data_IF_998826101538
#
_entry.id   IF_998826101538
#
_cell.length_a   1.000
_cell.length_b   1.000
_cell.length_c   1.000
_cell.angle_alpha   90.00
_cell.angle_beta   90.00
_cell.angle_gamma   90.00
#
_symmetry.space_group_name_H-M   'P 1'
#
loop_
_entity.id
_entity.type
_entity.pdbx_description
1 polymer ?
#
# COMPACT_ATOMS: atom_id res chain seq x y z
N UNK A 1 -15.64 20.26 16.17
CA UNK A 1 -14.69 19.80 15.23
C UNK A 1 -14.80 18.13 14.91
N UNK A 2 -15.69 17.53 14.92
CA UNK A 2 -15.99 16.35 14.13
C UNK A 2 -16.50 16.53 12.45
N UNK A 3 -17.13 17.76 12.48
CA UNK A 3 -17.81 18.16 11.31
C UNK A 3 -16.87 18.05 10.06
N UNK A 4 -15.49 17.84 10.10
CA UNK A 4 -14.71 18.88 8.81
C UNK A 4 -14.64 17.33 8.10
N UNK A 5 -14.04 16.93 9.14
CA UNK A 5 -13.47 15.38 8.51
C UNK A 5 -15.05 14.20 7.61
N UNK A 6 -15.73 14.29 8.62
CA UNK A 6 -16.94 13.52 7.75
C UNK A 6 -17.55 14.57 6.40
N UNK A 7 -17.32 16.09 6.04
CA UNK A 7 -17.49 16.23 5.01
C UNK A 7 -17.01 16.30 4.36
N UNK A 8 -15.52 16.46 4.57
CA UNK A 8 -14.65 15.67 3.43
C UNK A 8 -14.57 14.04 2.50
N UNK A 9 -14.46 13.56 3.68
CA UNK A 9 -15.10 12.26 3.20
C UNK A 9 -16.29 11.98 2.15
N UNK A 10 -17.36 12.25 2.33
CA UNK A 10 -18.56 12.75 1.86
C UNK A 10 -18.74 13.69 0.78
N UNK A 11 -17.78 14.54 0.39
CA UNK A 11 -17.35 15.15 -1.09
C UNK A 11 -16.11 13.94 -1.60
N UNK A 12 -15.62 13.53 -0.68
CA UNK A 12 -14.72 12.22 -1.86
C UNK A 12 -15.74 11.38 -2.55
N UNK A 13 -16.63 10.76 -1.84
CA UNK A 13 -17.31 9.64 -2.17
C UNK A 13 -18.28 10.00 -2.79
N UNK A 14 -18.94 11.44 -2.71
CA UNK A 14 -19.23 11.87 -4.08
C UNK A 14 -18.99 12.49 -5.35
N UNK A 15 -17.58 12.98 -5.19
CA UNK A 15 -16.27 12.89 -6.36
C UNK A 15 -16.08 11.56 -7.15
N UNK A 16 -16.37 10.76 -6.33
CA UNK A 16 -16.09 9.09 -6.92
C UNK A 16 -17.35 9.01 -7.40
N UNK A 17 -17.95 8.75 -6.69
CA UNK A 17 -19.31 8.64 -7.75
C UNK A 17 -19.70 9.42 -8.98
N UNK A 18 -19.40 10.84 -9.47
CA UNK A 18 -19.35 11.51 -10.09
C UNK A 18 -18.60 10.85 -11.25
N UNK A 19 -17.17 10.20 -11.11
CA UNK A 19 -16.48 9.61 -12.36
C UNK A 19 -17.33 8.26 -12.61
N UNK A 20 -18.23 7.94 -12.23
CA UNK A 20 -18.93 6.69 -12.94
C UNK A 20 -20.12 6.80 -14.19
N UNK A 21 -20.30 8.24 -14.58
CA UNK A 21 -21.19 9.16 -15.39
C UNK A 21 -20.88 8.45 -17.02
N UNK A 22 -19.87 7.61 -17.18
CA UNK A 22 -20.16 6.96 -18.42
C UNK A 22 -19.47 7.16 -19.57
N UNK A 23 -18.39 8.81 -19.00
CA UNK A 23 -17.78 9.75 -20.19
C UNK A 23 -16.54 8.83 -19.98
N UNK A 24 -15.81 9.01 -21.30
CA UNK A 24 -14.16 8.29 -20.94
C UNK A 24 -13.04 9.36 -20.17
N UNK A 25 -12.43 9.15 -19.68
CA UNK A 25 -11.05 9.98 -18.63
C UNK A 25 -10.49 10.75 -19.53
N UNK A 26 -10.05 11.94 -18.96
CA UNK A 26 -9.26 12.83 -19.56
C UNK A 26 -7.68 11.64 -19.70
N UNK A 27 -6.85 11.90 -21.00
CA UNK A 27 -5.70 11.36 -20.75
C UNK A 27 -4.65 11.64 -19.86
N UNK A 28 -5.13 13.16 -19.58
CA UNK A 28 -3.96 13.87 -18.43
C UNK A 28 -4.40 13.76 -17.14
N UNK A 29 -5.94 12.64 -16.58
CA UNK A 29 -6.21 12.43 -15.36
C UNK A 29 -5.40 12.02 -14.97
N UNK A 30 -5.08 12.08 -13.19
CA UNK A 30 -4.00 11.58 -12.07
C UNK A 30 -4.41 10.13 -12.24
N UNK A 31 -5.46 9.41 -12.73
CA UNK A 31 -6.55 8.08 -12.94
C UNK A 31 -5.76 7.45 -14.05
N UNK A 32 -5.33 7.76 -14.90
CA UNK A 32 -5.01 7.18 -16.42
C UNK A 32 -3.91 7.66 -16.92
N UNK A 33 -2.97 8.83 -16.48
CA UNK A 33 -1.74 9.16 -17.01
C UNK A 33 -1.01 8.54 -16.63
N UNK A 34 0.34 8.16 -17.20
CA UNK A 34 1.20 7.38 -17.20
C UNK A 34 2.37 8.30 -16.70
N UNK A 35 3.08 8.34 -15.42
CA UNK A 35 3.94 9.63 -15.25
C UNK A 35 5.74 9.24 -15.14
N UNK A 36 6.51 10.22 -15.53
CA UNK A 36 7.74 9.76 -15.24
C UNK A 36 7.90 9.73 -14.07
N UNK A 37 8.26 8.98 -13.15
CA UNK A 37 8.37 8.60 -11.42
C UNK A 37 9.76 8.14 -11.29
N UNK A 38 10.40 8.97 -10.51
CA UNK A 38 11.65 8.20 -9.92
C UNK A 38 11.34 6.37 -9.91
N UNK A 39 12.43 5.42 -10.19
CA UNK A 39 12.64 4.32 -10.03
C UNK A 39 11.33 3.66 -8.66
N UNK A 40 11.91 4.45 -7.47
CA UNK A 40 11.04 4.73 -6.30
C UNK A 40 9.40 4.17 -5.95
N UNK A 41 9.03 4.86 -7.43
CA UNK A 41 7.26 5.07 -7.22
C UNK A 41 6.75 4.43 -8.86
N UNK A 42 7.81 3.35 -9.45
CA UNK A 42 7.32 3.59 -10.66
C UNK A 42 6.12 2.33 -11.08
N UNK A 43 6.12 1.63 -9.47
CA UNK A 43 4.67 0.65 -9.36
C UNK A 43 3.55 1.38 -9.48
N UNK A 44 3.97 2.93 -9.57
CA UNK A 44 2.38 3.37 -9.50
C UNK A 44 1.71 3.28 -10.83
N UNK A 45 2.75 3.07 -11.83
CA UNK A 45 2.11 3.31 -13.13
C UNK A 45 1.24 1.78 -13.59
N UNK A 46 1.88 0.60 -12.59
CA UNK A 46 0.75 -0.65 -12.56
C UNK A 46 -0.50 -0.55 -12.16
N UNK A 47 -0.89 0.30 -11.21
CA UNK A 47 -1.90 0.72 -10.66
C UNK A 47 -3.01 0.93 -11.64
N UNK A 48 -4.54 0.54 -11.36
CA UNK A 48 -5.81 0.43 -12.69
C UNK A 48 -6.42 1.84 -12.12
N UNK A 49 -6.95 2.20 -12.49
CA UNK A 49 -8.08 3.33 -12.21
C UNK A 49 -8.59 3.04 -10.53
N UNK A 50 -9.38 2.55 -10.46
CA UNK A 50 -9.42 1.64 -9.06
C UNK A 50 -8.77 1.79 -8.08
N UNK A 51 -7.59 1.27 -8.36
CA UNK A 51 -6.85 1.32 -7.27
C UNK A 51 -6.03 2.36 -7.46
N UNK A 52 -6.31 3.55 -8.00
CA UNK A 52 -5.62 4.69 -7.84
C UNK A 52 -6.81 5.90 -7.33
N UNK A 53 -8.08 5.31 -7.39
CA UNK A 53 -8.81 5.90 -6.27
C UNK A 53 -8.59 5.33 -4.85
N UNK A 54 -8.30 4.30 -5.08
CA UNK A 54 -8.02 3.83 -3.56
C UNK A 54 -6.68 4.50 -2.71
N UNK A 55 -5.56 4.25 -3.72
CA UNK A 55 -4.33 5.17 -3.36
C UNK A 55 -4.73 6.47 -3.61
N UNK A 56 -5.24 7.37 -3.83
CA UNK A 56 -5.78 8.82 -3.53
C UNK A 56 -6.52 8.42 -2.42
N UNK A 57 -7.79 8.19 -1.90
CA UNK A 57 -8.55 7.98 -0.92
C UNK A 57 -7.65 7.63 0.31
N UNK A 58 -6.70 6.92 0.40
CA UNK A 58 -6.10 6.59 1.37
C UNK A 58 -4.75 7.42 1.96
N UNK A 59 -4.29 8.18 0.75
CA UNK A 59 -3.65 9.16 1.23
C UNK A 59 -3.97 10.19 1.76
N UNK A 60 -5.54 10.80 1.17
CA UNK A 60 -6.18 11.85 1.47
C UNK A 60 -6.43 11.50 3.15
N UNK A 61 -6.83 10.27 3.66
CA UNK A 61 -7.26 9.58 5.17
C UNK A 61 -5.72 10.29 5.77
N UNK A 62 -4.76 9.73 5.64
CA UNK A 62 -3.25 9.81 6.06
C UNK A 62 -3.31 11.30 6.65
N UNK A 63 -3.03 12.04 5.21
CA UNK A 63 -3.08 13.46 5.33
C UNK A 63 -3.59 14.19 6.43
N UNK A 64 -5.45 13.98 6.15
CA UNK A 64 -6.22 14.17 7.09
C UNK A 64 -6.38 14.05 8.78
N UNK A 65 -5.78 13.16 8.61
CA UNK A 65 -5.58 12.23 10.31
C UNK A 65 -5.14 13.29 11.03
N UNK A 66 -5.85 14.19 12.24
CA UNK A 66 -5.41 15.29 13.06
C UNK A 66 -4.15 14.93 14.00
N UNK A 67 -4.39 13.21 14.19
CA UNK A 67 -3.26 12.71 15.42
C UNK A 67 -3.15 11.40 14.84
N UNK A 68 -1.78 11.20 14.62
CA UNK A 68 -1.31 9.97 14.60
C UNK A 68 -0.05 9.12 15.44
N UNK A 69 -1.10 8.39 16.68
CA UNK A 69 -0.48 7.42 17.64
C UNK A 69 -0.39 6.40 17.07
N UNK A 70 1.07 6.02 17.76
CA UNK A 70 1.03 4.41 17.76
C UNK A 70 0.83 3.89 18.79
N UNK A 71 0.38 2.60 18.26
CA UNK A 71 -0.13 1.71 19.69
C UNK A 71 0.76 1.97 20.99
N UNK A 72 1.94 2.00 20.87
CA UNK A 72 3.08 2.39 22.12
C UNK A 72 2.87 3.66 22.85
N UNK A 73 1.65 4.61 22.42
CA UNK A 73 1.53 6.22 22.66
C UNK A 73 2.07 7.24 22.27
N UNK A 74 3.13 6.69 21.51
CA UNK A 74 4.20 7.70 20.31
C UNK A 74 3.70 8.05 19.14
N UNK A 75 3.42 9.52 19.58
CA UNK A 75 3.50 10.27 18.10
C UNK A 75 3.90 9.70 17.43
N UNK A 76 3.45 9.97 16.41
CA UNK A 76 4.25 9.25 15.04
C UNK A 76 4.01 10.87 13.70
N UNK A 77 5.19 11.18 13.20
CA UNK A 77 4.95 12.72 12.25
C UNK A 77 4.39 11.94 10.51
N UNK A 78 3.68 12.87 10.70
CA UNK A 78 3.15 12.54 9.20
C UNK A 78 3.63 12.22 8.13
N UNK A 79 4.93 12.94 7.82
CA UNK A 79 5.57 12.10 7.15
C UNK A 79 6.29 11.24 6.94
N UNK A 80 6.41 10.28 8.52
CA UNK A 80 6.49 8.74 8.84
C UNK A 80 5.26 8.05 8.07
N UNK A 81 3.74 8.46 8.41
CA UNK A 81 2.63 7.41 7.86
C UNK A 81 2.78 7.88 6.55
N UNK A 82 2.54 8.92 5.94
CA UNK A 82 3.03 9.18 4.16
C UNK A 82 3.79 8.21 3.84
N UNK A 83 5.37 7.75 4.33
CA UNK A 83 6.45 7.19 3.76
C UNK A 83 5.70 5.59 4.27
N UNK A 84 5.21 5.18 5.00
CA UNK A 84 4.81 3.58 5.66
C UNK A 84 3.41 3.52 4.32
N UNK A 85 2.71 4.07 4.05
CA UNK A 85 1.59 4.24 3.24
C UNK A 85 2.20 4.16 1.63
N UNK A 86 3.14 4.85 1.09
CA UNK A 86 3.71 4.67 0.05
C UNK A 86 4.71 3.15 -0.25
N UNK A 87 5.17 2.73 1.19
CA UNK A 87 6.00 1.28 1.35
C UNK A 87 4.78 0.68 0.75
N UNK A 88 3.63 0.39 1.83
CA UNK A 88 2.50 -0.60 1.66
C UNK A 88 2.21 -0.83 0.39
N UNK A 89 1.74 0.07 -0.07
CA UNK A 89 1.53 0.05 -1.66
C UNK A 89 2.67 -0.46 -2.70
N UNK A 90 3.77 0.09 -2.73
CA UNK A 90 5.13 -0.84 -2.94
C UNK A 90 5.03 -2.54 -2.42
N UNK A 91 4.75 -2.30 -1.91
CA UNK A 91 5.27 -3.99 -1.29
C UNK A 91 3.69 -4.65 -1.68
N UNK A 92 2.52 -4.35 -1.78
CA UNK A 92 1.57 -4.61 -2.29
C UNK A 92 1.37 -5.00 -3.68
N UNK A 93 1.79 -4.30 -4.59
CA UNK A 93 2.00 -4.02 -5.89
C UNK A 93 3.27 -5.55 -6.15
N UNK A 94 4.49 -5.03 -5.50
CA UNK A 94 5.55 -6.28 -5.89
C UNK A 94 5.08 -7.68 -5.71
N UNK A 95 3.86 -8.14 -4.58
CA UNK A 95 3.51 -8.97 -4.01
C UNK A 95 2.79 -9.78 -5.15
N UNK A 96 1.45 -9.01 -5.65
CA UNK A 96 1.24 -9.07 -6.68
C UNK A 96 1.21 -9.55 -8.00
N UNK A 97 2.39 -8.97 -8.48
CA UNK A 97 3.21 -8.94 -9.75
C UNK A 97 4.34 -10.02 -9.39
N UNK A 98 4.31 -11.07 -8.49
CA UNK A 98 5.38 -11.61 -7.64
C UNK A 98 4.26 -13.18 -7.35
N UNK A 99 3.60 -13.92 -8.01
CA UNK A 99 2.95 -14.86 -7.58
C UNK A 99 3.53 -15.97 -6.84
N UNK A 100 5.15 -16.02 -6.91
CA UNK A 100 6.08 -17.10 -6.31
C UNK A 100 6.57 -16.31 -5.32
N UNK A 101 6.28 -15.36 -5.12
CA UNK A 101 6.53 -14.83 -3.34
C UNK A 101 5.57 -14.71 -2.86
N UNK A 102 4.23 -14.55 -3.04
CA UNK A 102 3.05 -14.81 -2.44
C UNK A 102 2.71 -16.18 -1.72
N UNK A 103 3.39 -17.64 -2.83
CA UNK A 103 3.56 -18.81 -2.49
C UNK A 103 4.54 -19.17 -1.52
N UNK A 104 5.82 -18.66 -1.27
CA UNK A 104 6.84 -18.46 -0.78
C UNK A 104 6.25 -17.95 0.66
N UNK A 105 5.58 -17.17 0.88
CA UNK A 105 5.26 -16.51 2.39
C UNK A 105 4.34 -16.76 3.00
N UNK A 106 3.10 -18.10 1.73
CA UNK A 106 2.00 -19.17 2.51
C UNK A 106 2.89 -20.55 3.04
N UNK A 107 3.49 -20.26 2.41
CA UNK A 107 4.62 -21.99 2.79
C UNK A 107 5.19 -21.40 3.94
N UNK A 108 5.98 -20.44 4.32
CA UNK A 108 6.82 -19.92 5.38
C UNK A 108 5.61 -19.83 6.31
N UNK A 109 4.23 -19.45 6.37
CA UNK A 109 3.27 -19.43 7.69
C UNK A 109 3.15 -20.65 8.10
N UNK A 110 2.34 -21.55 6.95
CA UNK A 110 2.43 -23.26 6.63
C UNK A 110 3.29 -23.59 7.90
N UNK A 111 4.73 -23.09 7.22
CA UNK A 111 6.16 -23.92 7.89
C UNK A 111 6.31 -23.23 9.93
N UNK A 112 5.62 -22.36 9.77
CA UNK A 112 6.04 -21.95 10.90
C UNK A 112 5.07 -22.32 12.01
N UNK A 113 3.66 -22.33 11.56
CA UNK A 113 2.64 -23.16 11.86
C UNK A 113 2.75 -24.30 12.63
N UNK A 114 3.60 -25.05 11.61
CA UNK A 114 3.67 -26.72 11.81
C UNK A 114 5.29 -26.65 12.70
N UNK A 115 6.06 -25.40 13.16
CA UNK A 115 7.38 -25.41 13.47
C UNK A 115 8.48 -25.97 13.13
N UNK A 116 8.37 -26.35 11.50
CA UNK A 116 9.31 -26.29 10.46
C UNK A 116 10.30 -25.15 10.33
N UNK A 117 10.74 -24.60 11.35
CA UNK A 117 12.03 -23.65 11.02
C UNK A 117 12.97 -23.93 11.43
N UNK A 118 14.07 -23.45 10.87
CA UNK A 118 15.56 -24.01 10.89
C UNK A 118 15.89 -22.07 11.54
N UNK A 119 17.30 -22.73 12.58
CA UNK A 119 17.80 -21.73 13.14
C UNK A 119 18.52 -20.94 11.85
N UNK A 120 18.95 -19.44 11.79
CA UNK A 120 20.07 -19.44 10.69
C UNK A 120 21.76 -20.27 10.72
N UNK A 121 22.10 -20.77 12.19
CA UNK A 121 22.82 -21.60 12.43
C UNK A 121 22.95 -22.68 12.02
N UNK A 122 21.92 -23.15 12.28
CA UNK A 122 21.38 -24.78 11.30
C UNK A 122 21.49 -24.53 10.06
N UNK A 123 20.97 -23.71 9.06
CA UNK A 123 21.12 -23.43 7.58
C UNK A 123 22.64 -23.09 7.18
N UNK A 124 23.55 -22.75 7.98
CA UNK A 124 25.01 -22.13 7.99
C UNK A 124 25.63 -23.29 7.65
N UNK A 125 25.36 -24.21 8.97
CA UNK A 125 26.42 -25.53 8.97
C UNK A 125 26.11 -26.47 8.06
N UNK A 126 24.33 -26.26 7.54
CA UNK A 126 24.11 -27.03 6.42
C UNK A 126 24.69 -26.55 5.04
N UNK A 127 24.47 -25.16 4.83
CA UNK A 127 25.36 -24.76 3.36
C UNK A 127 26.66 -24.94 3.59
N UNK A 128 27.28 -24.60 4.71
CA UNK A 128 28.69 -25.06 4.59
C UNK A 128 29.37 -26.30 4.49
N UNK A 129 28.54 -27.34 5.08
CA UNK A 129 28.76 -28.83 5.34
C UNK A 129 28.51 -29.30 3.40
N UNK A 130 27.85 -29.19 2.36
CA UNK A 130 27.53 -28.89 1.05
C UNK A 130 29.35 -28.97 0.16
#
# INVERSE_FOLDING_TARGET
>A
MKKEGDDIVKKLSEASSVYVAGEPLPEDSLLVAEFDLPPEFAWFNELNVQERIYFFTGLLEVLAKPELTLPNGRQRTHIKAIKEYLQGWQATVELESSPELVEAVRQGIDDMEQGRFASREEVEEFLNAV
#
